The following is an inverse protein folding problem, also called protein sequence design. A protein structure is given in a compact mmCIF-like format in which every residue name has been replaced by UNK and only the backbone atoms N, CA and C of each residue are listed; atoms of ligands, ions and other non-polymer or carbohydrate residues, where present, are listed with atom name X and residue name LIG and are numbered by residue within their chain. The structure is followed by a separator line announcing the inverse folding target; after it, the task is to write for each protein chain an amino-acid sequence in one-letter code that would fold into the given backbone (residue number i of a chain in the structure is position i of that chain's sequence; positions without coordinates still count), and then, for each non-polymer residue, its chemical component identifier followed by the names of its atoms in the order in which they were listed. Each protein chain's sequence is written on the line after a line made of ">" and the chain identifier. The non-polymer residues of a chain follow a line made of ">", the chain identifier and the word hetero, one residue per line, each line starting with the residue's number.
data_IF_486323074488
#
_entry.id   IF_486323074488
#
_cell.length_a   1.000
_cell.length_b   1.000
_cell.length_c   1.000
_cell.angle_alpha   90.00
_cell.angle_beta   90.00
_cell.angle_gamma   90.00
#
_symmetry.space_group_name_H-M   'P 1'
#
loop_
_entity.id
_entity.type
_entity.pdbx_description
1 polymer ?
#
# COMPACT_ATOMS: atom_id res chain seq x y z
N UNK A 1 -34.46 -6.85 13.59
CA UNK A 1 -33.05 -5.87 13.27
C UNK A 1 -32.60 -6.55 11.87
N UNK A 2 -32.42 -6.05 10.54
CA UNK A 2 -31.80 -6.73 9.42
C UNK A 2 -30.31 -6.00 9.54
N UNK A 3 -29.58 -7.25 10.02
CA UNK A 3 -27.87 -6.96 10.21
C UNK A 3 -26.90 -6.77 8.76
N UNK A 4 -25.89 -6.04 9.02
CA UNK A 4 -24.99 -6.07 7.51
C UNK A 4 -23.51 -5.71 8.26
N UNK A 5 -23.09 -6.46 7.75
CA UNK A 5 -21.25 -6.90 7.65
C UNK A 5 -20.61 -5.63 6.85
N UNK A 6 -19.50 -4.95 7.53
CA UNK A 6 -18.35 -3.78 7.03
C UNK A 6 -16.85 -4.54 7.44
N UNK A 7 -16.48 -4.02 5.90
CA UNK A 7 -14.63 -4.35 6.51
C UNK A 7 -14.03 -3.48 6.33
N UNK A 8 -13.12 -2.91 7.40
CA UNK A 8 -12.38 -1.80 7.40
C UNK A 8 -10.74 -2.25 7.43
N UNK A 9 -10.43 -1.53 6.10
CA UNK A 9 -8.82 -1.78 5.91
C UNK A 9 -8.20 -0.89 4.54
N UNK A 10 -7.45 -0.86 4.98
CA UNK A 10 -6.65 0.16 4.05
C UNK A 10 -6.80 -0.22 2.19
N UNK A 11 -6.85 -1.40 1.94
CA UNK A 11 -7.25 -1.91 0.71
C UNK A 11 -8.65 -1.93 0.41
N UNK A 12 -9.08 -1.60 0.63
CA UNK A 12 -11.36 -0.77 0.80
C UNK A 12 -10.86 0.08 -0.29
N UNK A 13 -9.48 1.14 -0.22
CA UNK A 13 -9.03 2.10 -1.46
C UNK A 13 -9.35 1.53 -2.85
N UNK A 14 -9.17 0.46 -3.11
CA UNK A 14 -9.27 -0.72 -4.32
C UNK A 14 -10.98 -1.05 -4.82
N UNK A 15 -11.43 -0.29 -5.82
CA UNK A 15 -13.02 -0.54 -6.08
C UNK A 15 -12.91 -2.20 -6.02
N UNK A 16 -12.03 -2.81 -6.55
CA UNK A 16 -12.24 -4.65 -6.80
C UNK A 16 -12.73 -5.03 -5.15
N UNK A 17 -11.72 -4.81 -4.31
CA UNK A 17 -11.85 -5.37 -3.11
C UNK A 17 -13.05 -5.54 -2.18
N UNK A 18 -14.03 -5.00 -2.55
CA UNK A 18 -15.66 -4.90 -1.66
C UNK A 18 -16.39 -5.39 -2.75
N UNK A 19 -16.14 -6.21 -3.89
CA UNK A 19 -16.87 -6.92 -4.46
C UNK A 19 -16.47 -8.01 -4.70
N UNK A 20 -15.61 -8.44 -3.97
CA UNK A 20 -14.85 -9.41 -3.98
C UNK A 20 -14.92 -10.61 -2.49
N UNK A 21 -15.17 -9.67 -1.48
CA UNK A 21 -15.24 -10.33 -0.14
C UNK A 21 -16.41 -10.17 -0.05
N UNK A 22 -17.98 -9.45 -0.34
CA UNK A 22 -19.19 -9.76 -0.30
C UNK A 22 -19.30 -8.99 0.63
N UNK A 23 -19.16 -7.74 1.21
CA UNK A 23 -19.73 -7.28 1.81
C UNK A 23 -20.47 -6.33 1.77
N UNK A 24 -21.68 -5.59 2.98
CA UNK A 24 -22.51 -4.47 2.72
C UNK A 24 -21.96 -3.25 2.27
N UNK A 25 -20.35 -3.17 3.08
CA UNK A 25 -19.66 -1.79 2.95
C UNK A 25 -18.67 -2.11 3.02
N UNK A 26 -17.48 -1.41 2.88
CA UNK A 26 -16.15 -1.01 2.73
C UNK A 26 -15.81 -0.27 3.34
N UNK A 27 -14.86 0.16 4.14
CA UNK A 27 -14.06 1.36 4.63
C UNK A 27 -12.77 1.66 4.68
N UNK A 28 -12.13 2.09 3.85
CA UNK A 28 -10.74 2.66 3.65
C UNK A 28 -10.01 3.04 5.02
N UNK A 29 -9.48 2.50 6.22
CA UNK A 29 -8.40 2.26 6.83
C UNK A 29 -7.29 1.81 7.42
N UNK A 30 -6.45 2.58 7.10
CA UNK A 30 -5.07 2.43 7.49
C UNK A 30 -4.00 3.49 8.68
N UNK A 31 -3.42 2.76 9.34
CA UNK A 31 -2.23 3.68 9.62
C UNK A 31 -1.00 3.97 9.09
N UNK A 32 -1.08 3.77 7.38
CA UNK A 32 -0.22 4.23 6.57
C UNK A 32 -0.96 5.84 5.57
N UNK A 33 0.40 6.44 5.38
CA UNK A 33 -0.42 7.27 4.52
C UNK A 33 -0.29 7.53 3.42
N UNK A 34 -1.51 7.85 2.78
CA UNK A 34 -1.94 7.80 0.92
C UNK A 34 -0.26 8.86 0.30
N UNK A 35 -0.36 8.60 -0.88
CA UNK A 35 0.26 9.42 -1.64
C UNK A 35 0.47 11.10 -1.10
N UNK A 36 -0.17 11.63 -0.97
CA UNK A 36 -0.41 13.16 -0.87
C UNK A 36 -0.26 13.28 0.28
N UNK A 37 -0.39 12.17 0.92
CA UNK A 37 -0.47 12.29 2.88
C UNK A 37 1.50 12.27 2.87
N UNK A 38 2.01 11.50 2.25
CA UNK A 38 3.73 11.26 2.42
C UNK A 38 4.38 12.23 1.61
N UNK A 39 3.73 12.69 0.56
CA UNK A 39 4.29 13.93 -0.34
C UNK A 39 4.03 15.12 0.90
N UNK A 40 3.05 15.35 1.30
CA UNK A 40 2.94 16.65 2.46
C UNK A 40 3.82 16.60 3.50
N UNK A 41 3.99 15.19 3.99
CA UNK A 41 4.63 14.87 5.33
C UNK A 41 6.13 15.23 4.61
N UNK A 42 6.87 14.60 3.60
CA UNK A 42 7.85 14.85 3.40
C UNK A 42 8.05 16.07 2.88
N UNK A 43 7.54 17.08 2.57
CA UNK A 43 7.87 18.48 2.28
C UNK A 43 7.81 19.38 3.86
N UNK A 44 6.94 19.09 4.59
CA UNK A 44 6.87 19.24 6.03
C UNK A 44 8.22 19.52 7.12
N UNK A 45 9.08 18.41 6.35
CA UNK A 45 10.17 17.93 6.89
C UNK A 45 11.39 18.83 6.13
N UNK A 46 11.17 19.43 5.52
CA UNK A 46 12.50 20.21 4.82
C UNK A 46 13.74 19.36 4.22
N UNK A 47 13.68 18.07 4.44
CA UNK A 47 15.08 17.15 4.24
C UNK A 47 15.70 17.57 3.07
N UNK A 48 16.39 17.31 3.34
CA UNK A 48 18.33 17.97 2.43
C UNK A 48 18.06 16.04 1.15
N UNK A 49 18.06 14.75 2.13
CA UNK A 49 17.54 13.94 1.41
C UNK A 49 16.56 12.76 1.97
N UNK A 50 15.90 12.35 1.26
CA UNK A 50 14.82 11.12 1.75
C UNK A 50 15.33 9.85 0.95
N UNK A 51 15.53 9.02 2.39
CA UNK A 51 15.30 7.13 2.43
C UNK A 51 14.75 7.14 2.39
N UNK A 52 13.92 5.62 1.26
CA UNK A 52 12.90 5.36 0.95
C UNK A 52 13.06 3.67 1.50
N UNK A 53 12.30 3.18 2.54
CA UNK A 53 11.79 1.90 2.75
C UNK A 53 10.49 1.32 2.32
N UNK A 54 10.38 -0.09 2.17
CA UNK A 54 9.07 -0.67 2.12
C UNK A 54 8.22 -0.20 1.01
N UNK A 55 7.05 -1.38 1.12
CA UNK A 55 6.04 -0.74 -0.29
C UNK A 55 6.57 -0.63 -1.85
N UNK A 56 6.11 0.48 -2.39
CA UNK A 56 6.60 1.41 -4.18
C UNK A 56 8.06 1.99 -3.93
N UNK A 57 9.30 1.50 -2.98
CA UNK A 57 10.35 2.35 -3.22
C UNK A 57 10.53 2.99 -4.26
N UNK A 58 11.16 2.11 -5.32
CA UNK A 58 11.56 2.87 -6.78
C UNK A 58 10.75 4.11 -7.19
N UNK A 59 9.56 3.79 -7.13
CA UNK A 59 8.34 4.92 -7.82
C UNK A 59 8.10 6.04 -7.13
N UNK A 60 8.48 6.40 -5.84
CA UNK A 60 8.30 6.97 -4.76
C UNK A 60 9.40 8.16 -5.15
N UNK A 61 10.68 7.25 -4.41
CA UNK A 61 12.08 7.41 -4.96
C UNK A 61 12.11 8.37 -6.52
N UNK A 62 11.97 7.79 -7.22
CA UNK A 62 12.02 8.60 -8.79
C UNK A 62 11.36 9.74 -8.46
N UNK A 63 10.02 9.83 -8.03
CA UNK A 63 8.88 11.04 -8.26
C UNK A 63 9.85 12.46 -7.55
N UNK A 64 10.39 11.88 -6.21
CA UNK A 64 10.47 12.57 -5.29
C UNK A 64 12.44 13.10 -5.84
N UNK A 65 12.53 12.69 -7.02
CA UNK A 65 14.01 13.50 -7.32
C UNK A 65 13.53 13.83 -8.75
N UNK A 66 12.20 13.79 -9.41
CA UNK A 66 11.82 14.42 -10.46
C UNK A 66 11.43 15.74 -10.01
N UNK A 67 10.94 15.90 -8.58
CA UNK A 67 10.55 16.95 -8.16
C UNK A 67 11.55 17.89 -7.13
N UNK A 68 13.06 17.56 -7.04
CA UNK A 68 13.84 18.02 -7.24
C UNK A 68 14.34 17.93 -5.57
N UNK A 69 13.73 17.01 -4.64
CA UNK A 69 14.32 16.48 -3.68
C UNK A 69 15.00 14.68 -3.68
N UNK A 70 16.25 15.36 -3.23
CA UNK A 70 17.09 14.38 -3.47
C UNK A 70 16.70 12.96 -2.93
N UNK A 71 16.50 11.71 -3.29
CA UNK A 71 15.76 10.30 -2.78
C UNK A 71 16.30 9.30 -2.87
N UNK A 72 17.30 8.55 -2.03
CA UNK A 72 17.58 7.15 -2.66
C UNK A 72 16.62 6.07 -1.88
N UNK A 73 16.48 4.70 -2.27
CA UNK A 73 16.18 3.33 -1.80
C UNK A 73 17.03 2.39 -0.72
N UNK A 74 16.59 2.58 -0.03
CA UNK A 74 17.44 1.36 1.27
C UNK A 74 16.46 0.27 1.27
N UNK A 75 17.44 -1.16 0.83
CA UNK A 75 17.14 -1.93 1.02
C UNK A 75 17.62 -2.51 2.46
N UNK A 76 16.49 -2.92 3.18
CA UNK A 76 16.18 -3.31 4.51
C UNK A 76 16.45 -5.07 5.11
N UNK A 77 17.54 -5.33 5.75
CA UNK A 77 17.17 -6.34 5.85
C UNK A 77 16.58 -7.53 6.50
N UNK A 78 15.29 -6.25 6.79
CA UNK A 78 13.88 -6.65 7.06
C UNK A 78 12.84 -6.38 6.06
N UNK A 79 12.09 -7.50 5.40
CA UNK A 79 11.79 -6.83 3.91
C UNK A 79 11.15 -8.10 3.08
N UNK A 80 10.89 -9.41 3.27
CA UNK A 80 10.33 -10.11 2.93
C UNK A 80 9.26 -11.12 3.55
N UNK A 81 8.56 -10.75 4.85
CA UNK A 81 7.27 -10.77 4.89
C UNK A 81 6.28 -9.90 4.41
N UNK A 82 5.30 -9.99 3.63
CA UNK A 82 4.35 -9.41 3.14
C UNK A 82 4.10 -9.27 1.44
N UNK A 83 4.32 -10.38 0.81
CA UNK A 83 3.85 -11.08 -0.21
C UNK A 83 3.53 -12.89 -0.49
N UNK A 84 3.00 -13.04 0.44
CA UNK A 84 1.86 -14.32 0.62
C UNK A 84 0.81 -13.95 0.17
N UNK A 85 0.50 -13.67 -1.02
CA UNK A 85 -1.09 -13.75 -1.54
C UNK A 85 -1.23 -13.76 -3.14
N UNK A 86 -0.29 -14.94 -3.51
CA UNK A 86 -0.59 -15.07 -4.75
C UNK A 86 0.01 -16.38 -5.26
N UNK A 87 -0.32 -17.52 -4.47
CA UNK A 87 0.28 -19.00 -4.24
C UNK A 87 -1.26 -19.64 -4.40
N UNK A 88 -2.33 -19.41 -4.43
CA UNK A 88 -2.57 -20.83 -4.16
C UNK A 88 -3.68 -20.64 -5.68
N UNK A 89 -4.21 -20.90 -6.46
CA UNK A 89 -5.68 -21.33 -7.45
C UNK A 89 -4.93 -22.02 -8.97
N UNK A 90 -3.63 -22.72 -8.66
CA UNK A 90 -3.28 -23.76 -9.95
C UNK A 90 -2.86 -25.26 -9.70
N UNK A 91 -3.75 -25.84 -8.30
CA UNK A 91 -3.69 -27.08 -8.27
C UNK A 91 -5.22 -27.66 -8.65
N UNK A 92 -6.39 -26.90 -8.68
CA UNK A 92 -8.00 -28.13 -8.94
C UNK A 92 -8.10 -27.98 -10.17
N UNK A 93 -7.14 -28.62 -11.37
CA UNK A 93 -8.02 -29.55 -12.18
C UNK A 93 -6.78 -30.53 -12.36
N UNK A 94 -7.37 -31.58 -12.01
CA UNK A 94 -7.34 -33.25 -11.85
C UNK A 94 -8.76 -33.71 -12.06
N UNK A 95 -9.37 -34.03 -13.44
CA UNK A 95 -9.60 -35.47 -13.34
C UNK A 95 -9.66 -35.53 -14.93
#
# INVERSE_FOLDING_TARGET
>A
PNAATAICSGWMQIRGNRRWKGVDAGFAVSDHADWNGLLSAVKATEAQKVYVTHGSQAVFSKYLNEIGIKSQEVVTEYGTEDNEDVKDRSLITTS
#
